data_IF_236046556331
#
_entry.id   IF_236046556331
#
_cell.length_a   1.000
_cell.length_b   1.000
_cell.length_c   1.000
_cell.angle_alpha   90.00
_cell.angle_beta   90.00
_cell.angle_gamma   90.00
#
_symmetry.space_group_name_H-M   'P 1'
#
loop_
_entity.id
_entity.type
_entity.pdbx_description
1 polymer ?
#
# COMPACT_ATOMS: atom_id res chain seq x y z
N UNK A 1 -36.23 48.01 -0.52
CA UNK A 1 -35.91 46.67 -0.85
C UNK A 1 -35.00 46.02 -1.16
N UNK A 2 -33.51 45.62 -0.91
CA UNK A 2 -32.80 44.55 -1.64
C UNK A 2 -32.68 43.15 -1.30
N UNK A 3 -33.13 42.34 -2.07
CA UNK A 3 -32.88 41.35 -1.59
C UNK A 3 -31.62 40.67 -0.79
N UNK A 4 -31.75 40.01 0.24
CA UNK A 4 -30.33 39.20 1.41
C UNK A 4 -30.34 38.11 1.20
N UNK A 5 -31.55 38.00 0.80
CA UNK A 5 -31.60 35.85 0.36
C UNK A 5 -30.90 35.06 -0.84
N UNK A 6 -29.79 36.07 -1.24
CA UNK A 6 -29.23 35.78 -2.55
C UNK A 6 -27.95 34.78 -1.73
N UNK A 7 -27.37 35.29 -0.98
CA UNK A 7 -25.35 35.17 -0.78
C UNK A 7 -25.28 33.96 0.17
N UNK A 8 -26.50 33.44 0.45
CA UNK A 8 -26.36 31.96 1.64
C UNK A 8 -26.30 31.10 0.98
N UNK A 9 -26.89 30.64 -0.24
CA UNK A 9 -26.69 29.62 -0.83
C UNK A 9 -25.38 29.50 -1.34
N UNK A 10 -24.35 30.32 -1.68
CA UNK A 10 -23.16 29.96 -2.01
C UNK A 10 -22.27 29.61 -1.25
N UNK A 11 -22.24 29.53 0.28
CA UNK A 11 -21.24 29.36 1.13
C UNK A 11 -21.05 27.78 1.36
N UNK A 12 -22.39 27.46 1.43
CA UNK A 12 -22.74 25.70 1.84
C UNK A 12 -21.74 24.82 0.59
N UNK A 13 -21.26 24.93 -0.41
CA UNK A 13 -21.03 24.12 -1.40
C UNK A 13 -18.81 24.32 -1.51
N UNK A 14 -18.30 24.91 -0.98
CA UNK A 14 -16.90 25.09 -0.97
C UNK A 14 -16.24 23.59 0.09
N UNK A 15 -17.05 22.86 0.68
CA UNK A 15 -16.20 22.28 2.09
C UNK A 15 -16.20 20.88 1.75
N UNK A 16 -16.14 20.38 0.86
CA UNK A 16 -16.53 19.05 0.14
C UNK A 16 -15.48 18.10 -0.38
N UNK A 17 -14.52 19.32 -1.02
CA UNK A 17 -13.19 19.01 -1.60
C UNK A 17 -12.08 18.43 -0.99
N UNK A 18 -12.48 17.70 0.23
CA UNK A 18 -11.30 17.37 1.35
C UNK A 18 -10.82 15.76 0.47
N UNK A 19 -9.92 15.70 -0.11
CA UNK A 19 -8.97 14.73 -0.34
C UNK A 19 -10.06 13.53 -0.29
N UNK A 20 -10.75 13.43 -1.07
CA UNK A 20 -11.08 11.92 -1.64
C UNK A 20 -9.80 10.73 -1.69
N UNK A 21 -8.15 10.64 -0.64
CA UNK A 21 -8.19 9.41 -0.65
C UNK A 21 -8.98 8.40 -0.82
N UNK A 22 -8.94 7.30 -1.53
CA UNK A 22 -10.05 6.54 -1.75
C UNK A 22 -9.44 5.04 -0.83
N UNK A 23 -10.34 5.41 0.03
CA UNK A 23 -9.96 4.45 1.44
C UNK A 23 -10.68 3.45 0.68
N UNK A 24 -10.14 2.14 0.35
CA UNK A 24 -10.02 1.10 0.24
C UNK A 24 -11.63 0.64 1.44
N UNK A 25 -12.47 0.02 0.67
CA UNK A 25 -13.34 -0.58 1.63
C UNK A 25 -13.23 -1.39 2.68
N UNK A 26 -13.59 -1.18 3.80
CA UNK A 26 -13.28 -1.96 5.53
C UNK A 26 -13.01 -3.58 4.90
N UNK A 27 -13.91 -3.93 3.73
CA UNK A 27 -14.02 -5.20 3.75
C UNK A 27 -12.72 -5.77 2.87
N UNK A 28 -12.35 -4.64 1.86
CA UNK A 28 -10.73 -5.22 1.09
C UNK A 28 -9.95 -5.36 2.00
N UNK A 29 -10.01 -4.34 3.13
CA UNK A 29 -8.36 -4.35 4.06
C UNK A 29 -8.90 -5.23 5.06
N UNK A 30 -9.62 -5.88 5.65
CA UNK A 30 -9.96 -7.07 6.29
C UNK A 30 -9.57 -8.34 6.09
N UNK A 31 -9.81 -8.22 4.52
CA UNK A 31 -9.70 -9.71 3.83
C UNK A 31 -7.92 -9.79 3.34
N UNK A 32 -7.93 -8.65 3.17
CA UNK A 32 -6.26 -8.50 2.53
C UNK A 32 -5.24 -8.63 3.91
N UNK A 33 -5.95 -8.05 4.85
CA UNK A 33 -4.78 -8.07 5.79
C UNK A 33 -5.15 -9.79 6.81
N UNK A 34 -6.34 -10.39 6.78
CA UNK A 34 -6.54 -12.20 6.84
C UNK A 34 -5.33 -12.85 6.08
N UNK A 35 -5.59 -12.26 5.29
CA UNK A 35 -4.41 -13.70 4.18
C UNK A 35 -2.85 -13.15 4.46
N UNK A 36 -2.91 -11.61 4.42
CA UNK A 36 -1.00 -11.30 5.17
C UNK A 36 -0.83 -12.06 6.45
N UNK A 37 -1.35 -12.34 7.55
CA UNK A 37 -1.70 -12.81 9.04
C UNK A 37 -1.43 -14.21 8.52
N UNK A 38 -2.32 -14.91 7.59
CA UNK A 38 -2.27 -16.46 8.13
C UNK A 38 -0.90 -16.31 7.37
N UNK A 39 -0.11 -15.81 5.84
CA UNK A 39 0.63 -15.79 5.14
C UNK A 39 1.99 -15.62 6.19
N UNK A 40 1.95 -14.97 6.93
CA UNK A 40 2.93 -14.73 7.67
C UNK A 40 3.26 -15.60 9.02
N UNK A 41 2.50 -16.30 9.34
CA UNK A 41 1.94 -17.06 10.84
C UNK A 41 2.96 -18.65 10.22
N UNK A 42 2.12 -18.91 8.77
CA UNK A 42 2.80 -20.30 7.90
C UNK A 42 4.09 -20.24 8.20
N UNK A 43 4.81 -19.06 7.42
CA UNK A 43 5.78 -19.16 6.94
C UNK A 43 6.97 -18.81 8.35
N UNK A 44 6.74 -18.44 9.35
CA UNK A 44 7.36 -18.48 10.89
C UNK A 44 7.43 -19.94 11.47
N UNK A 45 6.24 -20.48 10.73
CA UNK A 45 6.21 -22.15 11.57
C UNK A 45 6.94 -22.78 10.88
N UNK A 46 6.57 -22.32 9.47
CA UNK A 46 7.28 -23.68 8.29
C UNK A 46 9.06 -23.20 8.48
N UNK A 47 9.36 -21.82 8.32
CA UNK A 47 10.53 -21.96 8.96
C UNK A 47 11.38 -22.12 10.22
N UNK A 48 10.57 -22.01 11.43
CA UNK A 48 11.19 -23.09 12.86
C UNK A 48 11.03 -24.31 12.14
N UNK A 49 11.07 -25.03 11.57
CA UNK A 49 10.53 -26.44 11.39
C UNK A 49 11.95 -27.03 10.89
N UNK A 50 12.52 -26.11 10.07
CA UNK A 50 13.67 -26.55 9.36
C UNK A 50 15.25 -25.97 10.13
N UNK A 51 15.13 -25.72 11.65
CA UNK A 51 15.93 -25.59 12.45
C UNK A 51 16.37 -26.71 12.83
N UNK A 52 17.99 -26.88 12.63
CA UNK A 52 18.86 -28.05 12.19
C UNK A 52 18.62 -29.50 13.52
N UNK A 53 18.56 -28.40 14.44
CA UNK A 53 18.35 -29.18 16.11
C UNK A 53 16.66 -30.03 15.23
N UNK A 54 15.50 -29.20 15.00
CA UNK A 54 13.93 -30.20 14.44
C UNK A 54 14.12 -30.97 13.89
N UNK A 55 14.75 -30.73 12.67
CA UNK A 55 15.50 -31.84 11.85
C UNK A 55 16.01 -33.26 12.46
N UNK A 56 16.64 -33.54 13.41
CA UNK A 56 17.75 -33.98 13.76
C UNK A 56 16.51 -35.48 14.64
N UNK A 57 15.23 -34.49 14.95
CA UNK A 57 14.23 -35.47 16.33
C UNK A 57 13.37 -35.76 15.34
N UNK A 58 12.69 -35.23 13.89
CA UNK A 58 11.98 -35.88 13.19
C UNK A 58 11.58 -35.37 11.82
N UNK A 59 11.98 -36.68 11.31
CA UNK A 59 11.70 -36.89 9.77
C UNK A 59 10.12 -36.46 9.33
N UNK A 60 9.39 -36.18 10.00
CA UNK A 60 8.36 -35.52 9.19
C UNK A 60 7.99 -34.01 9.47
N UNK A 61 8.70 -33.24 10.57
CA UNK A 61 8.82 -32.02 10.63
C UNK A 61 9.37 -31.56 9.62
N UNK A 62 10.33 -31.75 8.39
CA UNK A 62 10.76 -31.38 7.51
C UNK A 62 9.49 -31.26 6.02
N UNK A 63 8.62 -32.64 5.94
CA UNK A 63 7.34 -32.25 5.28
C UNK A 63 6.83 -31.48 5.64
N UNK A 64 6.69 -30.89 7.03
CA UNK A 64 5.19 -30.67 7.84
C UNK A 64 5.97 -29.02 7.07
N UNK A 65 7.24 -28.38 7.11
CA UNK A 65 7.89 -27.47 7.33
C UNK A 65 7.62 -26.67 5.65
N UNK A 66 8.05 -27.96 4.75
CA UNK A 66 7.64 -27.47 2.95
C UNK A 66 6.08 -27.04 3.20
N UNK A 67 5.35 -28.12 3.40
CA UNK A 67 4.38 -27.77 3.55
C UNK A 67 3.34 -26.39 4.13
N UNK A 68 3.87 -25.73 5.38
CA UNK A 68 3.62 -24.64 5.96
C UNK A 68 4.40 -23.37 4.88
N UNK A 69 6.18 -23.86 4.91
CA UNK A 69 5.77 -22.86 3.55
C UNK A 69 5.74 -22.27 2.27
N UNK A 70 4.80 -23.59 1.94
CA UNK A 70 4.03 -23.43 0.74
C UNK A 70 2.40 -22.93 0.41
N UNK A 71 2.01 -23.45 1.71
CA UNK A 71 0.50 -22.99 2.20
C UNK A 71 0.98 -21.31 2.73
N UNK A 72 1.94 -20.51 3.34
CA UNK A 72 2.26 -19.58 3.99
C UNK A 72 2.31 -18.27 2.94
N UNK A 73 3.51 -18.88 1.71
CA UNK A 73 3.59 -18.14 0.84
C UNK A 73 2.74 -18.03 -0.21
N UNK A 74 1.75 -18.73 -0.87
CA UNK A 74 0.22 -18.93 -1.60
C UNK A 74 -0.32 -18.13 -0.92
N UNK A 75 -0.66 -17.92 0.51
CA UNK A 75 -1.51 -16.87 0.97
C UNK A 75 -0.61 -15.44 1.17
N UNK A 76 0.64 -15.37 1.00
CA UNK A 76 0.91 -14.05 0.78
C UNK A 76 1.05 -13.83 -0.39
N UNK A 77 1.04 -14.70 -1.75
CA UNK A 77 1.12 -14.12 -3.14
C UNK A 77 -0.79 -13.94 -3.61
N UNK A 78 -1.46 -14.98 -2.52
CA UNK A 78 -2.89 -13.82 -2.59
C UNK A 78 -3.10 -12.35 -2.40
N UNK A 79 -2.58 -12.07 -1.20
CA UNK A 79 -2.32 -10.73 -0.44
C UNK A 79 -1.95 -9.91 -1.59
N UNK A 80 -0.59 -10.15 -2.29
CA UNK A 80 0.23 -9.35 -2.49
C UNK A 80 -0.69 -9.32 -4.73
N UNK A 81 -0.92 -10.36 -5.36
CA UNK A 81 -2.20 -10.21 -6.16
C UNK A 81 -3.54 -9.13 -5.94
N UNK A 82 -3.92 -9.40 -4.73
CA UNK A 82 -5.15 -8.54 -4.31
C UNK A 82 -4.78 -7.36 -4.59
N UNK A 83 -3.54 -6.70 -3.85
CA UNK A 83 -3.24 -5.61 -3.93
C UNK A 83 -2.74 -4.48 -5.48
N UNK A 84 -2.10 -5.34 -5.72
CA UNK A 84 -1.42 -5.38 -7.58
C UNK A 84 -2.97 -5.33 -8.44
N UNK A 85 -4.36 -6.10 -8.31
CA UNK A 85 -4.75 -5.84 -8.69
C UNK A 85 -5.89 -4.93 -8.78
N UNK A 86 -5.80 -4.03 -7.37
CA UNK A 86 -6.47 -3.06 -7.30
C UNK A 86 -5.61 -1.15 -7.78
N UNK A 87 -4.61 -1.85 -7.48
CA UNK A 87 -3.71 -0.91 -7.91
C UNK A 87 -3.88 -0.37 -9.62
N UNK A 88 -3.88 -1.80 -10.09
CA UNK A 88 -3.57 -1.26 -11.78
C UNK A 88 -5.14 -0.90 -12.05
N UNK A 89 -6.19 -0.87 -11.58
CA UNK A 89 -7.52 -0.44 -12.29
C UNK A 89 -7.52 0.89 -12.23
N UNK A 90 -7.18 1.70 -11.31
CA UNK A 90 -7.06 3.19 -10.43
C UNK A 90 -5.71 3.56 -12.10
N UNK A 91 -5.00 2.67 -12.83
CA UNK A 91 -4.12 3.25 -13.69
C UNK A 91 -5.04 3.48 -15.10
N UNK A 92 -6.22 2.73 -15.20
CA UNK A 92 -6.92 2.48 -16.67
C UNK A 92 -7.98 3.30 -16.79
N UNK A 93 -8.75 3.54 -15.45
CA UNK A 93 -10.33 4.05 -15.43
C UNK A 93 -10.01 5.49 -15.76
N UNK A 94 -9.17 6.25 -15.98
CA UNK A 94 -9.39 7.90 -15.53
C UNK A 94 -9.60 8.49 -16.97
N UNK A 95 -10.28 8.46 -17.99
CA UNK A 95 -10.70 8.93 -19.13
C UNK A 95 -11.58 9.95 -19.31
N UNK A 96 -12.19 9.68 -18.39
CA UNK A 96 -13.39 10.40 -18.23
C UNK A 96 -13.48 12.30 -17.66
N UNK A 97 -12.19 12.45 -16.69
CA UNK A 97 -12.71 14.07 -15.76
C UNK A 97 -11.32 14.62 -16.39
N UNK A 98 -11.27 15.29 -17.70
CA UNK A 98 -9.79 15.99 -18.29
C UNK A 98 -10.65 17.07 -18.61
N UNK A 99 -11.96 17.52 -18.21
CA UNK A 99 -12.44 19.42 -18.89
C UNK A 99 -12.15 20.41 -17.88
N UNK A 100 -11.15 20.09 -16.74
CA UNK A 100 -11.24 21.63 -15.91
C UNK A 100 -9.00 21.45 -16.02
N UNK A 101 -9.16 22.91 -16.56
CA UNK A 101 -7.47 22.88 -17.29
C UNK A 101 -7.28 23.56 -16.09
N UNK A 102 -7.34 23.93 -14.85
CA UNK A 102 -6.35 24.24 -13.55
C UNK A 102 -6.49 23.10 -12.48
N UNK A 103 -7.19 21.81 -13.00
CA UNK A 103 -6.65 20.37 -12.16
C UNK A 103 -5.77 19.80 -12.30
N UNK A 104 -5.14 20.08 -13.69
CA UNK A 104 -3.73 19.70 -14.66
C UNK A 104 -2.93 18.70 -13.83
N UNK A 105 -2.19 20.04 -12.43
CA UNK A 105 -1.40 19.31 -12.21
C UNK A 105 -1.43 18.66 -11.25
N UNK A 106 -2.15 18.51 -10.24
CA UNK A 106 -2.61 17.68 -9.10
C UNK A 106 -2.83 16.37 -9.44
N UNK A 107 -3.62 16.19 -10.73
CA UNK A 107 -3.82 14.87 -11.23
C UNK A 107 -2.82 14.11 -11.79
N UNK A 108 -1.44 14.77 -12.80
CA UNK A 108 -0.64 14.21 -13.18
C UNK A 108 0.16 13.82 -12.20
N UNK A 109 0.21 14.20 -10.89
CA UNK A 109 1.01 13.33 -9.47
C UNK A 109 0.34 12.49 -9.25
N UNK A 110 -1.07 12.59 -8.74
CA UNK A 110 -1.59 11.06 -7.97
C UNK A 110 -1.01 10.78 -9.09
N UNK A 111 -1.81 10.75 -10.54
CA UNK A 111 -1.53 9.49 -11.58
C UNK A 111 0.07 8.56 -11.75
N UNK A 112 0.84 9.55 -11.55
CA UNK A 112 2.56 8.90 -11.38
C UNK A 112 2.46 8.36 -9.85
N UNK A 113 2.04 8.74 -9.02
CA UNK A 113 2.06 8.08 -7.23
C UNK A 113 1.17 6.90 -7.86
N UNK A 114 0.25 7.01 -8.29
CA UNK A 114 -0.82 5.61 -8.61
C UNK A 114 0.27 4.62 -9.66
N UNK A 115 0.35 4.83 -10.67
CA UNK A 115 1.72 3.83 -11.10
C UNK A 115 2.59 3.51 -10.44
N UNK A 116 3.52 4.29 -9.74
CA UNK A 116 4.52 3.80 -9.14
C UNK A 116 4.18 2.56 -7.90
N UNK A 117 2.97 2.74 -7.18
CA UNK A 117 2.26 2.18 -6.57
C UNK A 117 1.81 0.81 -7.04
N UNK A 118 1.40 0.81 -8.35
CA UNK A 118 1.09 -0.25 -9.02
C UNK A 118 2.06 -1.16 -9.48
N UNK A 119 3.42 -0.85 -10.37
CA UNK A 119 4.26 -1.48 -10.24
C UNK A 119 5.10 -2.06 -9.16
N UNK A 120 5.15 -1.30 -7.87
CA UNK A 120 5.89 -1.43 -6.89
C UNK A 120 5.17 -3.01 -5.80
N UNK A 121 3.74 -2.70 -6.10
CA UNK A 121 3.23 -3.94 -6.02
C UNK A 121 2.26 -5.19 -7.05
N UNK A 122 3.42 -5.29 -8.18
CA UNK A 122 3.46 -5.78 -9.40
C UNK A 122 4.95 -6.58 -9.02
N UNK A 123 5.69 -5.65 -8.37
CA UNK A 123 7.09 -6.39 -7.82
C UNK A 123 7.04 -7.13 -6.58
N UNK A 124 6.02 -7.12 -5.73
CA UNK A 124 6.09 -7.89 -4.46
C UNK A 124 5.04 -9.29 -5.11
N UNK A 125 4.21 -8.97 -5.65
CA UNK A 125 3.41 -10.63 -6.36
C UNK A 125 4.52 -11.02 -7.31
N UNK A 126 5.45 -10.75 -7.98
CA UNK A 126 6.40 -11.58 -8.46
C UNK A 126 7.34 -12.30 -7.36
N UNK A 127 7.96 -11.04 -6.73
CA UNK A 127 8.38 -11.60 -5.45
C UNK A 127 8.00 -12.86 -5.04
N UNK A 128 6.80 -12.73 -4.19
CA UNK A 128 5.91 -13.98 -3.55
C UNK A 128 5.45 -15.18 -4.70
N UNK A 129 5.16 -15.17 -6.09
CA UNK A 129 5.30 -15.42 -6.76
C UNK A 129 6.58 -16.83 -7.15
N UNK A 130 7.37 -16.20 -6.88
CA UNK A 130 9.47 -17.05 -7.12
C UNK A 130 9.51 -17.84 -5.56
N UNK A 131 8.88 -16.90 -4.44
CA UNK A 131 8.79 -17.62 -2.95
C UNK A 131 7.68 -18.85 -3.42
N UNK A 132 7.29 -18.97 -3.97
CA UNK A 132 5.61 -20.06 -3.72
C UNK A 132 6.48 -21.27 -4.50
N UNK A 133 6.84 -20.75 -5.70
CA UNK A 133 7.82 -21.93 -6.21
C UNK A 133 8.89 -22.30 -5.66
N UNK A 134 9.91 -21.72 -4.90
CA UNK A 134 10.70 -22.05 -4.02
C UNK A 134 10.49 -22.94 -2.93
N UNK A 135 9.14 -22.79 -2.65
CA UNK A 135 8.57 -23.41 -1.30
C UNK A 135 8.03 -24.78 -1.72
N UNK A 136 7.63 -25.22 -2.82
CA UNK A 136 7.27 -25.95 -3.27
C UNK A 136 8.48 -26.91 -3.88
N UNK A 137 9.40 -26.54 -4.32
CA UNK A 137 10.87 -27.06 -4.01
C UNK A 137 11.56 -27.68 -3.06
N UNK A 138 11.35 -27.12 -2.10
CA UNK A 138 11.76 -27.51 -0.91
C UNK A 138 10.87 -28.90 -0.08
N UNK A 139 9.58 -28.95 -0.32
CA UNK A 139 9.24 -30.26 -0.07
C UNK A 139 9.78 -31.89 -0.45
N UNK A 140 10.05 -32.49 0.39
CA UNK A 140 11.11 -33.72 0.30
C UNK A 140 10.55 -34.27 -0.82
N UNK A 141 9.79 -34.37 -1.14
CA UNK A 141 9.37 -35.41 -2.85
C UNK A 141 10.12 -34.81 -3.92
N UNK A 142 10.67 -33.43 -3.73
CA UNK A 142 11.88 -33.13 -4.48
C UNK A 142 12.78 -32.57 -4.62
N UNK A 143 13.52 -33.20 -3.20
CA UNK A 143 14.87 -33.18 -2.79
C UNK A 143 16.01 -33.20 -3.75
N UNK A 144 16.08 -33.61 -5.20
CA UNK A 144 16.40 -33.33 -6.09
C UNK A 144 16.51 -31.76 -6.72
N UNK A 145 16.04 -30.88 -6.62
CA UNK A 145 15.55 -29.74 -6.82
C UNK A 145 15.55 -28.76 -5.80
N UNK A 146 15.93 -28.87 -4.28
CA UNK A 146 16.14 -28.28 -3.16
C UNK A 146 16.61 -27.42 -3.52
N UNK A 147 18.36 -27.33 -3.80
CA UNK A 147 19.20 -25.72 -4.52
C UNK A 147 18.52 -24.78 -5.04
N UNK A 148 17.74 -25.88 -6.03
CA UNK A 148 16.87 -24.38 -7.20
C UNK A 148 15.90 -23.93 -6.08
N UNK A 149 15.33 -24.51 -5.38
CA UNK A 149 14.04 -24.04 -4.23
C UNK A 149 14.27 -22.91 -3.94
N UNK A 150 15.82 -23.20 -2.94
CA UNK A 150 16.61 -22.48 -2.21
C UNK A 150 16.88 -20.88 -3.04
N UNK A 151 17.44 -21.03 -4.35
CA UNK A 151 17.59 -20.15 -5.13
C UNK A 151 16.64 -19.24 -5.83
N UNK A 152 15.35 -19.56 -5.85
CA UNK A 152 13.95 -18.86 -5.68
C UNK A 152 13.48 -18.48 -4.58
N UNK A 153 13.78 -18.50 -3.12
CA UNK A 153 13.06 -18.69 -2.27
C UNK A 153 13.99 -17.05 -1.70
N UNK A 154 15.46 -17.14 -2.60
CA UNK A 154 16.68 -16.17 -1.58
C UNK A 154 15.90 -15.17 -2.93
N UNK A 155 16.04 -15.04 -4.40
CA UNK A 155 15.66 -14.43 -5.28
C UNK A 155 14.06 -14.01 -4.86
N UNK A 156 13.01 -14.91 -3.81
CA UNK A 156 11.86 -13.59 -3.83
C UNK A 156 11.66 -13.10 -2.97
N UNK A 157 12.36 -13.64 -2.14
CA UNK A 157 13.04 -12.81 -0.37
C UNK A 157 13.20 -11.17 -0.90
N UNK A 158 14.54 -10.97 -1.68
CA UNK A 158 14.95 -10.41 -2.40
C UNK A 158 13.64 -9.16 -2.80
N UNK A 159 13.22 -9.43 -3.38
CA UNK A 159 12.78 -8.65 -4.48
C UNK A 159 11.35 -8.56 -3.60
N UNK A 160 10.79 -8.75 -2.33
CA UNK A 160 9.88 -8.50 -1.55
C UNK A 160 10.35 -7.46 -0.87
N UNK A 161 11.47 -7.61 -0.30
CA UNK A 161 12.09 -6.82 0.60
C UNK A 161 12.46 -5.45 0.56
N UNK A 162 13.28 -5.05 -1.20
CA UNK A 162 13.10 -4.26 -1.96
C UNK A 162 11.51 -3.61 -2.27
N UNK A 163 10.61 -4.18 -2.75
CA UNK A 163 9.30 -4.06 -2.47
C UNK A 163 8.95 -3.11 -1.00
N UNK A 164 9.20 -3.63 -0.33
CA UNK A 164 8.38 -2.83 1.02
C UNK A 164 9.18 -1.97 1.58
N UNK A 165 10.66 -2.12 1.74
CA UNK A 165 11.35 -1.08 1.81
C UNK A 165 10.80 0.54 1.05
N UNK A 166 10.96 0.17 -0.27
CA UNK A 166 10.27 1.06 -0.99
C UNK A 166 8.81 1.62 -1.36
N UNK A 167 8.01 0.98 -0.63
CA UNK A 167 6.80 1.39 0.74
C UNK A 167 7.29 1.78 1.42
N UNK A 168 8.23 1.75 2.44
CA UNK A 168 8.34 2.98 3.76
C UNK A 168 9.23 3.80 3.08
N UNK A 169 10.41 4.02 2.45
CA UNK A 169 10.89 5.19 1.84
C UNK A 169 9.64 6.34 1.59
N UNK A 170 8.82 5.43 0.68
CA UNK A 170 7.82 6.59 0.11
C UNK A 170 6.50 7.04 1.12
N UNK A 171 6.24 6.56 1.97
CA UNK A 171 5.60 6.76 2.99
C UNK A 171 5.76 7.63 3.93
N UNK A 172 7.51 7.24 4.57
CA UNK A 172 8.12 8.35 5.14
C UNK A 172 8.61 9.98 4.79
N UNK A 173 8.64 10.01 3.18
CA UNK A 173 8.13 11.43 2.79
C UNK A 173 7.06 11.82 2.75
N UNK A 174 5.87 11.44 2.55
CA UNK A 174 4.70 11.82 2.78
C UNK A 174 4.54 12.42 4.03
N UNK A 175 4.87 11.80 4.92
CA UNK A 175 4.64 12.64 6.28
C UNK A 175 5.66 13.62 6.34
N UNK A 176 6.37 14.04 5.77
CA UNK A 176 7.35 15.24 5.98
C UNK A 176 6.17 16.66 5.04
N UNK A 177 5.44 16.27 3.67
CA UNK A 177 4.76 17.19 3.22
C UNK A 177 3.44 17.27 3.98
N UNK A 178 2.67 15.81 4.55
CA UNK A 178 1.58 16.28 5.16
C UNK A 178 1.40 17.73 6.40
N UNK A 179 2.53 17.21 7.28
CA UNK A 179 3.31 18.47 8.13
C UNK A 179 3.55 19.93 7.40
N UNK A 180 3.71 19.63 6.27
CA UNK A 180 4.78 20.87 5.84
C UNK A 180 3.31 21.54 5.25
N UNK A 181 1.94 20.78 4.39
CA UNK A 181 0.96 21.36 4.50
C UNK A 181 -0.12 22.01 5.25
N UNK A 182 0.27 21.36 6.42
CA UNK A 182 -0.74 21.37 7.54
C UNK A 182 -0.58 22.62 8.42
N UNK A 183 0.95 23.04 8.48
CA UNK A 183 1.72 24.08 8.59
C UNK A 183 1.62 25.34 8.23
N UNK A 184 1.23 25.47 6.38
CA UNK A 184 1.09 26.53 6.12
C UNK A 184 -0.34 27.30 5.71
N UNK A 185 -1.82 26.12 5.98
CA UNK A 185 -2.73 26.10 6.33
C UNK A 185 -2.99 26.92 7.54
N UNK A 186 -2.29 26.32 8.55
CA UNK A 186 -2.58 27.09 9.86
C UNK A 186 -1.51 28.52 9.96
N UNK A 187 -0.49 28.44 9.02
CA UNK A 187 -0.14 30.40 8.89
C UNK A 187 -0.90 31.19 8.28
N UNK A 188 -1.60 30.63 7.19
CA UNK A 188 -2.58 30.79 6.25
C UNK A 188 -3.57 32.16 7.02
N UNK A 189 -3.92 30.83 8.03
CA UNK A 189 -5.35 31.44 8.80
C UNK A 189 -4.74 32.06 9.52
N UNK A 190 -3.63 32.44 10.50
CA UNK A 190 -3.19 33.22 11.09
C UNK A 190 -2.70 34.61 10.50
N UNK A 191 -2.36 34.57 9.01
CA UNK A 191 -2.21 35.90 8.49
C UNK A 191 -3.79 36.80 7.89
N UNK A 192 -4.93 35.31 7.92
CA UNK A 192 -6.06 36.13 7.59
C UNK A 192 -6.59 36.92 8.81
N UNK A 193 -6.57 36.34 9.93
CA UNK A 193 -7.14 36.99 11.46
C UNK A 193 -6.25 38.24 11.43
N UNK A 194 -4.82 38.11 11.08
CA UNK A 194 -4.28 39.53 11.62
C UNK A 194 -4.76 40.57 10.40
N UNK A 195 -5.32 39.92 9.47
CA UNK A 195 -5.28 41.01 8.68
C UNK A 195 -6.73 41.52 8.46
N UNK A 196 -7.56 40.68 9.04
CA UNK A 196 -9.19 40.76 9.28
C UNK A 196 -9.25 41.96 10.67
N UNK A 197 -8.44 41.50 11.49
CA UNK A 197 -8.36 42.35 12.85
C UNK A 197 -7.48 43.86 12.74
N UNK A 198 -6.60 43.85 11.43
CA UNK A 198 -5.78 45.64 11.30
C UNK A 198 -7.19 45.78 10.63
N UNK A 199 -7.95 45.21 9.73
CA UNK A 199 -8.92 46.57 8.69
C UNK A 199 -10.20 46.84 9.38
N UNK A 200 -10.66 45.81 10.56
CA UNK A 200 -11.73 46.56 11.40
C UNK A 200 -11.18 47.71 12.24
N UNK A 201 -9.82 48.01 13.01
CA UNK A 201 -9.51 49.12 13.23
C UNK A 201 -9.02 50.15 12.60
N UNK A 202 -8.60 49.86 11.28
CA UNK A 202 -8.83 51.26 10.12
C UNK A 202 -10.67 52.05 10.00
N UNK A 203 -11.21 51.27 10.34
CA UNK A 203 -13.24 51.35 10.31
C UNK A 203 -13.26 52.13 11.08
N UNK A 204 -12.49 52.60 12.55
CA UNK A 204 -13.10 53.09 13.81
C UNK A 204 -12.77 54.57 13.80
#
# INVERSE_FOLDING_TARGET
>A
MVNEDSNEILITHNNNNNNLEQSHSLKWKIFHGIYSMLGGICLICGSCMYFADIITYSSMALTAGGWFLTAGSFFLLLADFQQWWYDRIDCCSNKKSQNSLQHSQSIKQNRLKNRKNAINSFLAACGSACYVIGSILLIPDFEKYANIGNKFIMIGSAIIFISASWKIYRNGNLWDLEFEEDRNIVIQREIEDILGAKLTTIQQ
#
